data_IF_968980791347
#
_entry.id   IF_968980791347
#
_cell.length_a   1.000
_cell.length_b   1.000
_cell.length_c   1.000
_cell.angle_alpha   90.00
_cell.angle_beta   90.00
_cell.angle_gamma   90.00
#
_symmetry.space_group_name_H-M   'P 1'
#
loop_
_entity.id
_entity.type
_entity.pdbx_description
1 polymer ?
#
# COMPACT_ATOMS: atom_id res chain seq x y z
N UNK A 1 -18.91 -7.48 -1.90
CA UNK A 1 -17.82 -7.45 -3.30
C UNK A 1 -16.88 -6.71 -3.34
N UNK A 2 -15.26 -7.70 -3.44
CA UNK A 2 -14.26 -6.97 -3.46
C UNK A 2 -13.76 -5.98 -4.51
N UNK A 3 -13.07 -4.93 -4.08
CA UNK A 3 -12.86 -3.77 -4.86
C UNK A 3 -11.08 -4.22 -5.55
N UNK A 4 -10.51 -3.29 -7.06
CA UNK A 4 -9.62 -3.85 -7.00
C UNK A 4 -8.41 -2.11 -7.24
N UNK A 5 -7.47 -2.04 -6.55
CA UNK A 5 -6.64 -0.58 -5.96
C UNK A 5 -5.37 -0.63 -6.63
N UNK A 6 -4.94 -0.05 -7.55
CA UNK A 6 -3.74 0.44 -7.64
C UNK A 6 -2.95 1.78 -7.12
N UNK A 7 -1.70 1.15 -5.94
CA UNK A 7 -1.32 2.11 -4.86
C UNK A 7 -0.18 2.23 -5.19
N UNK A 8 0.00 3.99 -5.27
CA UNK A 8 0.99 4.62 -6.10
C UNK A 8 1.74 4.93 -4.51
N UNK A 9 3.23 4.88 -4.11
CA UNK A 9 3.90 5.99 -2.93
C UNK A 9 3.81 7.02 -3.68
N UNK A 10 4.04 8.20 -3.00
CA UNK A 10 4.18 9.63 -3.30
C UNK A 10 5.55 10.14 -3.57
N UNK A 11 6.41 9.35 -2.60
CA UNK A 11 7.19 10.19 -2.68
C UNK A 11 8.86 8.81 -2.16
N UNK A 12 10.22 9.26 -1.88
CA UNK A 12 10.59 8.61 -1.80
C UNK A 12 10.77 8.79 0.08
N UNK A 13 10.48 7.87 1.04
CA UNK A 13 10.58 7.66 2.09
C UNK A 13 11.89 6.23 2.33
N UNK A 14 12.85 6.74 3.60
CA UNK A 14 13.66 5.86 4.12
C UNK A 14 13.26 6.26 5.97
N UNK A 15 12.68 5.17 6.32
CA UNK A 15 13.03 4.79 7.59
C UNK A 15 12.91 3.62 8.07
N UNK A 16 14.29 3.35 9.23
CA UNK A 16 14.13 2.27 9.71
C UNK A 16 15.34 1.45 8.94
N UNK A 17 16.04 2.03 7.93
CA UNK A 17 16.30 0.89 7.56
C UNK A 17 15.58 0.34 6.24
N UNK A 18 14.52 0.89 5.59
CA UNK A 18 13.47 0.43 5.21
C UNK A 18 13.63 1.38 3.86
N UNK A 19 13.28 1.15 2.60
CA UNK A 19 13.00 2.58 1.52
C UNK A 19 11.99 2.12 0.67
N UNK A 20 11.29 2.93 0.68
CA UNK A 20 9.96 3.32 0.13
C UNK A 20 10.17 4.20 -1.62
N UNK A 21 9.93 4.07 -2.82
CA UNK A 21 9.80 4.79 -3.74
C UNK A 21 8.09 4.67 -4.57
N UNK A 22 8.86 5.74 -5.63
CA UNK A 22 7.34 6.44 -6.15
C UNK A 22 7.11 4.68 -7.14
N UNK A 23 8.63 3.79 -7.45
CA UNK A 23 8.22 2.85 -8.57
C UNK A 23 7.97 1.78 -7.70
N UNK A 24 7.81 1.77 -6.76
CA UNK A 24 7.02 0.92 -5.73
C UNK A 24 5.14 0.45 -5.99
N UNK A 25 4.96 0.04 -6.95
CA UNK A 25 3.60 0.68 -7.23
C UNK A 25 3.33 -0.59 -7.00
N UNK A 26 2.03 -1.36 -6.55
CA UNK A 26 1.19 -2.68 -5.93
C UNK A 26 -0.40 -2.31 -6.77
N UNK A 27 -0.60 -3.61 -7.01
CA UNK A 27 -2.12 -3.20 -7.42
C UNK A 27 -2.77 -4.78 -6.37
N UNK A 28 -3.89 -4.21 -5.42
CA UNK A 28 -4.63 -4.81 -4.30
C UNK A 28 -5.85 -5.16 -4.37
N UNK A 29 -6.23 -6.41 -4.48
CA UNK A 29 -7.59 -6.93 -4.50
C UNK A 29 -8.08 -6.39 -2.92
N UNK A 30 -9.15 -5.79 -2.10
CA UNK A 30 -9.59 -5.58 -0.76
C UNK A 30 -10.81 -6.93 -0.58
N UNK A 31 -10.98 -7.41 0.71
CA UNK A 31 -12.14 -8.51 0.82
C UNK A 31 -13.00 -8.15 1.23
N UNK A 32 -13.34 -6.42 1.24
CA UNK A 32 -14.51 -5.73 1.60
C UNK A 32 -14.59 -5.32 0.68
N UNK A 33 -16.25 -4.58 0.62
CA UNK A 33 -16.70 -3.51 -0.59
C UNK A 33 -16.21 -2.30 0.00
N UNK A 34 -15.07 -2.21 -0.25
CA UNK A 34 -14.89 -0.25 0.45
C UNK A 34 -14.07 0.58 -0.44
N UNK A 35 -14.33 1.34 -0.32
CA UNK A 35 -14.05 2.69 -1.11
C UNK A 35 -12.47 3.45 -1.14
N UNK A 36 -11.94 2.71 0.38
CA UNK A 36 -10.76 3.36 0.83
C UNK A 36 -9.75 1.78 0.93
N UNK A 37 -8.70 1.77 0.62
CA UNK A 37 -8.11 0.74 0.33
C UNK A 37 -7.08 0.26 1.43
N UNK A 38 -7.13 1.51 2.18
CA UNK A 38 -5.80 1.31 4.19
C UNK A 38 -7.19 1.00 5.06
N UNK A 39 -8.64 0.52 4.99
CA UNK A 39 -9.39 0.35 5.90
C UNK A 39 -8.33 -0.47 6.77
N UNK A 40 -9.45 -1.00 7.84
CA UNK A 40 -8.36 -2.12 8.90
C UNK A 40 -7.49 -2.20 8.84
N UNK A 41 -6.49 -0.75 9.02
CA UNK A 41 -4.91 -1.09 9.18
C UNK A 41 -4.27 -1.49 8.28
N UNK A 42 -4.64 -1.51 6.94
CA UNK A 42 -4.20 -1.83 5.29
C UNK A 42 -3.61 -2.81 5.38
N UNK A 43 -3.88 -3.87 5.75
CA UNK A 43 -3.20 -5.65 6.00
C UNK A 43 -4.04 -5.82 4.61
N UNK A 44 -4.38 -5.14 3.53
CA UNK A 44 -3.83 -6.18 1.99
C UNK A 44 -2.87 -5.59 1.39
N UNK A 45 -2.75 -3.93 1.84
CA UNK A 45 -1.22 -3.50 0.91
C UNK A 45 -0.17 -3.90 1.89
N UNK A 46 -0.01 -3.80 3.12
CA UNK A 46 1.17 -4.53 4.06
C UNK A 46 1.02 -5.91 3.35
N UNK A 47 0.59 -6.95 3.23
CA UNK A 47 0.82 -8.07 2.83
C UNK A 47 1.65 -8.10 1.39
N UNK A 48 0.66 -6.87 0.44
CA UNK A 48 0.99 -7.32 -0.73
C UNK A 48 2.82 -6.22 -1.21
N UNK A 49 2.73 -5.67 -0.12
CA UNK A 49 4.53 -5.34 -0.26
C UNK A 49 5.46 -5.70 0.10
N UNK A 50 5.42 -6.73 1.57
CA UNK A 50 5.95 -7.70 1.79
C UNK A 50 6.46 -8.90 0.79
N UNK A 51 5.00 -9.42 0.54
CA UNK A 51 5.26 -10.22 -1.02
C UNK A 51 6.20 -9.45 -1.80
N UNK A 52 5.94 -8.50 -2.84
CA UNK A 52 6.16 -7.67 -3.94
C UNK A 52 7.51 -7.42 -4.00
N UNK A 53 8.12 -6.53 -2.32
CA UNK A 53 9.22 -6.02 -2.39
C UNK A 53 9.67 -6.18 -1.14
N UNK A 54 9.18 -7.25 -0.23
CA UNK A 54 9.82 -7.32 1.18
C UNK A 54 10.32 -6.56 2.21
N UNK A 55 8.87 -5.26 1.63
CA UNK A 55 9.11 -3.82 2.55
C UNK A 55 8.51 -3.95 3.92
N UNK A 56 8.45 -3.61 4.41
CA UNK A 56 8.31 -3.86 6.14
C UNK A 56 6.91 -2.43 5.95
N UNK A 57 5.56 -2.34 5.69
CA UNK A 57 5.01 -0.90 5.74
C UNK A 57 4.70 -0.54 6.92
N UNK A 58 4.97 -1.60 8.54
CA UNK A 58 4.69 -0.92 9.24
C UNK A 58 6.12 -0.51 10.51
N UNK A 59 6.94 -0.98 9.87
CA UNK A 59 8.50 -0.79 10.53
C UNK A 59 8.89 0.72 9.74
N UNK A 60 8.55 0.94 9.00
CA UNK A 60 8.97 2.18 7.95
C UNK A 60 7.83 3.63 8.60
N UNK A 61 6.70 2.78 9.11
CA UNK A 61 5.66 4.02 9.62
C UNK A 61 4.70 4.35 8.66
N UNK A 62 4.56 3.53 7.65
CA UNK A 62 3.40 4.38 6.39
C UNK A 62 2.11 4.60 6.92
N UNK A 63 1.78 5.76 6.39
CA UNK A 63 0.25 5.76 6.53
C UNK A 63 -0.30 6.15 4.55
N UNK A 64 -1.77 6.04 4.81
CA UNK A 64 -2.55 6.36 3.42
C UNK A 64 -1.73 7.80 2.98
N UNK A 65 -1.35 8.63 3.61
CA UNK A 65 -1.15 10.27 3.49
C UNK A 65 0.53 9.40 2.36
N UNK A 66 1.31 8.64 2.41
CA UNK A 66 2.69 8.38 2.03
C UNK A 66 2.18 8.09 0.48
N UNK A 67 0.79 7.27 -0.22
CA UNK A 67 0.78 7.02 -0.73
C UNK A 67 -0.76 7.64 -2.07
N UNK A 68 -0.84 7.59 -3.04
CA UNK A 68 -2.03 8.03 -4.15
C UNK A 68 -2.70 6.16 -4.24
N UNK A 69 -3.79 6.30 -4.08
CA UNK A 69 -4.85 5.19 -4.92
C UNK A 69 -5.72 5.76 -5.52
N UNK A 70 -5.92 4.38 -6.91
CA UNK A 70 -6.48 4.51 -8.18
C UNK A 70 -7.67 3.52 -7.92
N UNK A 71 -8.97 3.60 -7.96
CA UNK A 71 -10.15 2.12 -7.77
C UNK A 71 -9.79 1.82 -9.53
N UNK A 72 -9.85 0.69 -10.07
CA UNK A 72 -9.26 0.12 -10.93
C UNK A 72 -11.05 -0.10 -11.66
N UNK A 73 -11.57 -0.93 -10.97
CA UNK A 73 -12.48 -1.53 -11.34
C UNK A 73 -14.17 -0.71 -11.06
#
# INVERSE_FOLDING_TARGET
MSKVFRITPKRIKRVNGTVLTPDMVITVTTRQHTIDPFYNGAVEIQEQYMRMFQFDYKRAHCSKYDFDFVKLD
#
